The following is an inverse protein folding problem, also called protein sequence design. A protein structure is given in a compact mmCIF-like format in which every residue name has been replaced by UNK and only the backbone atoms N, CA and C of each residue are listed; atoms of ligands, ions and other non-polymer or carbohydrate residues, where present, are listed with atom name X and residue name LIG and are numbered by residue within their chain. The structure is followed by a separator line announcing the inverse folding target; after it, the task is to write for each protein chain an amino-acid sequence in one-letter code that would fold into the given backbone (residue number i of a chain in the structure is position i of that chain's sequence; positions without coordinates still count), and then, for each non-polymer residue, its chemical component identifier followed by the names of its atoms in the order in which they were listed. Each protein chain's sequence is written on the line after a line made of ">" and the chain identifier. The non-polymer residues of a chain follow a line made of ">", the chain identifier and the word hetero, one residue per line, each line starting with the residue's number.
data_IF_826569880001
#
_entry.id   IF_826569880001
#
_cell.length_a   1.000
_cell.length_b   1.000
_cell.length_c   1.000
_cell.angle_alpha   90.00
_cell.angle_beta   90.00
_cell.angle_gamma   90.00
#
_symmetry.space_group_name_H-M   'P 1'
#
loop_
_entity.id
_entity.type
_entity.pdbx_description
1 polymer ?
#
# COMPACT_ATOMS: atom_id res chain seq x y z
N UNK A 1 -9.24 -24.89 7.84
CA UNK A 1 -9.35 -23.54 7.63
C UNK A 1 -8.59 -22.82 8.11
N UNK A 2 -7.16 -22.84 8.17
CA UNK A 2 -6.53 -22.04 8.33
C UNK A 2 -5.95 -21.09 7.11
N UNK A 3 -6.58 -20.73 6.24
CA UNK A 3 -6.42 -20.16 5.30
C UNK A 3 -7.07 -18.52 5.34
N UNK A 4 -7.61 -18.23 6.33
CA UNK A 4 -8.59 -16.82 6.38
C UNK A 4 -8.31 -15.90 7.64
N UNK A 5 -6.87 -16.17 8.44
CA UNK A 5 -6.28 -15.40 9.23
C UNK A 5 -5.17 -14.29 8.85
N UNK A 6 -4.63 -14.89 7.95
CA UNK A 6 -3.61 -14.14 7.32
C UNK A 6 -4.12 -12.52 6.67
N UNK A 7 -4.93 -12.57 5.98
CA UNK A 7 -5.55 -11.89 5.39
C UNK A 7 -5.88 -10.31 6.49
N UNK A 8 -6.28 -10.56 7.28
CA UNK A 8 -7.29 -9.20 8.13
C UNK A 8 -5.66 -8.55 8.46
N UNK A 9 -4.85 -8.98 8.76
CA UNK A 9 -3.52 -8.37 9.56
C UNK A 9 -3.02 -7.90 8.53
N UNK A 10 -2.74 -8.00 7.21
CA UNK A 10 -2.54 -7.59 5.85
C UNK A 10 -3.60 -6.33 5.67
N UNK A 11 -4.68 -6.54 5.58
CA UNK A 11 -5.39 -5.63 5.19
C UNK A 11 -5.59 -4.46 6.43
N UNK A 12 -5.58 -4.68 7.65
CA UNK A 12 -5.73 -3.70 9.14
C UNK A 12 -4.23 -2.71 8.65
N UNK A 13 -3.29 -3.60 8.60
CA UNK A 13 -1.79 -2.60 8.63
C UNK A 13 -1.79 -1.68 7.04
N UNK A 14 -2.33 -2.29 5.99
CA UNK A 14 -3.14 -1.15 4.96
C UNK A 14 -4.40 0.05 5.31
N UNK A 15 -5.44 -0.32 5.99
CA UNK A 15 -6.11 0.62 6.61
C UNK A 15 -5.75 1.52 7.48
N UNK A 16 -4.48 0.98 8.48
CA UNK A 16 -3.73 2.05 8.96
C UNK A 16 -2.23 3.11 8.28
N UNK A 17 -2.47 3.02 7.01
CA UNK A 17 -1.57 3.46 6.04
C UNK A 17 0.04 2.97 6.43
N UNK A 18 0.13 1.42 6.76
CA UNK A 18 1.46 0.89 7.28
C UNK A 18 1.90 0.05 5.97
N UNK A 19 3.05 -0.14 5.97
CA UNK A 19 3.65 -1.08 5.23
C UNK A 19 3.36 -2.90 5.39
N UNK A 20 2.58 -3.68 4.87
CA UNK A 20 2.42 -5.08 5.81
C UNK A 20 3.67 -5.88 5.74
N UNK A 21 4.76 -5.14 5.11
CA UNK A 21 6.26 -5.58 5.39
C UNK A 21 6.99 -5.50 6.55
N UNK A 22 7.20 -4.03 7.14
CA UNK A 22 8.30 -3.57 8.10
C UNK A 22 7.67 -2.77 8.82
N UNK A 23 6.15 -2.99 8.47
CA UNK A 23 5.03 -2.33 9.98
C UNK A 23 5.26 -0.14 9.85
N UNK A 24 6.21 0.50 8.90
CA UNK A 24 5.96 1.53 8.80
C UNK A 24 4.94 2.62 8.50
N UNK A 25 4.41 3.77 8.34
CA UNK A 25 4.19 4.08 7.95
C UNK A 25 4.28 4.61 6.74
N UNK A 26 3.66 4.35 5.63
CA UNK A 26 3.39 5.12 4.49
C UNK A 26 3.14 6.46 4.25
N UNK A 27 3.69 7.35 4.92
CA UNK A 27 3.71 8.93 4.70
C UNK A 27 4.43 9.19 3.69
N UNK A 28 3.46 9.34 2.83
CA UNK A 28 3.93 9.08 0.96
C UNK A 28 4.89 10.68 0.78
N UNK A 29 6.42 10.70 0.18
CA UNK A 29 6.66 11.43 -0.67
C UNK A 29 5.88 10.92 -2.13
N UNK A 30 4.57 11.50 -2.45
CA UNK A 30 3.91 11.16 -3.73
C UNK A 30 4.57 11.42 -4.74
N UNK A 31 5.27 10.43 -5.52
CA UNK A 31 6.37 11.11 -6.81
C UNK A 31 5.68 10.95 -7.70
N UNK A 32 4.20 10.23 -7.85
CA UNK A 32 3.64 10.68 -9.10
C UNK A 32 2.33 10.39 -8.92
N UNK A 33 1.67 11.40 -9.07
CA UNK A 33 0.29 11.85 -8.94
C UNK A 33 -0.02 11.60 -10.96
N UNK A 34 -0.60 10.17 -11.08
CA UNK A 34 -1.11 10.16 -12.36
C UNK A 34 -2.64 9.63 -12.20
N UNK A 35 -3.51 10.40 -12.92
CA UNK A 35 -4.83 10.33 -13.11
C UNK A 35 -5.16 9.67 -11.47
N UNK A 36 -5.32 10.09 -10.83
CA UNK A 36 -5.89 9.86 -9.18
C UNK A 36 -5.31 9.14 -8.55
N UNK A 37 -4.22 8.73 -8.84
CA UNK A 37 -3.42 7.13 -8.37
C UNK A 37 -1.83 7.81 -8.19
N UNK A 38 -1.12 7.68 -6.81
CA UNK A 38 -0.01 8.17 -6.46
C UNK A 38 0.53 7.31 -5.85
N UNK A 39 1.98 6.73 -6.38
CA UNK A 39 2.93 5.63 -5.91
C UNK A 39 3.76 5.89 -4.96
N UNK A 40 3.70 5.10 -3.72
CA UNK A 40 4.36 5.44 -2.41
C UNK A 40 5.33 4.02 -2.93
N UNK A 41 6.43 4.64 -2.74
CA UNK A 41 7.57 3.62 -2.37
C UNK A 41 8.14 3.43 -0.57
N UNK A 42 7.82 2.37 -0.07
CA UNK A 42 8.16 2.27 0.91
C UNK A 42 9.65 1.74 1.13
N UNK A 43 10.15 2.25 2.43
CA UNK A 43 11.75 2.11 2.94
C UNK A 43 11.93 0.71 2.87
N UNK A 44 11.45 -0.07 2.83
CA UNK A 44 12.03 -1.77 2.60
C UNK A 44 11.72 -1.94 1.09
N UNK A 45 11.71 -1.27 0.18
CA UNK A 45 11.82 -1.11 -1.13
C UNK A 45 10.36 -2.06 -1.77
N UNK A 46 9.60 -1.84 -1.06
CA UNK A 46 7.76 -2.38 -1.89
C UNK A 46 7.42 -0.84 -1.93
N UNK A 47 6.85 -1.37 -3.23
CA UNK A 47 5.74 0.37 -3.96
C UNK A 47 4.41 -0.45 -3.66
N UNK A 48 3.85 0.68 -3.14
CA UNK A 48 2.35 0.31 -3.25
C UNK A 48 1.83 1.77 -3.66
N UNK A 49 0.70 1.77 -4.31
CA UNK A 49 -0.42 2.81 -5.34
C UNK A 49 -1.55 3.22 -3.75
N UNK A 50 -1.64 4.45 -3.45
CA UNK A 50 -2.55 4.88 -3.11
C UNK A 50 -3.77 5.54 -4.00
N UNK A 51 -4.64 4.98 -3.85
CA UNK A 51 -5.90 5.57 -4.62
C UNK A 51 -6.45 6.90 -3.77
N UNK A 52 -6.32 7.68 -4.62
CA UNK A 52 -7.51 9.01 -4.19
C UNK A 52 -8.44 9.15 -4.03
N UNK A 53 -9.31 8.20 -5.32
CA UNK A 53 -10.80 7.95 -4.81
C UNK A 53 -11.12 7.20 -4.07
N UNK A 54 -10.28 6.14 -3.66
CA UNK A 54 -11.07 5.25 -2.52
C UNK A 54 -10.14 5.44 -1.12
N UNK A 55 -9.11 6.35 -1.52
CA UNK A 55 -8.40 6.95 0.13
C UNK A 55 -7.85 5.37 0.20
N UNK A 56 -7.56 4.76 -0.24
CA UNK A 56 -7.08 3.26 -0.19
C UNK A 56 -5.69 2.86 -0.62
N UNK A 57 -4.55 2.58 0.30
CA UNK A 57 -3.64 1.66 0.00
C UNK A 57 -3.97 0.78 -0.44
N UNK A 58 -3.06 0.05 -1.85
CA UNK A 58 -2.63 -1.41 -2.43
C UNK A 58 -2.01 -1.66 -2.66
N UNK A 59 -1.00 -2.85 -2.65
CA UNK A 59 -0.04 -2.79 -3.39
C UNK A 59 0.18 -2.72 -5.01
N UNK A 60 0.77 -2.24 -5.34
CA UNK A 60 1.20 -1.61 -7.05
C UNK A 60 1.23 -3.42 -7.63
N UNK A 61 0.51 -2.89 -8.95
CA UNK A 61 0.36 -4.19 -9.85
C UNK A 61 2.18 -4.29 -10.62
N UNK A 62 2.73 -5.08 -10.80
CA UNK A 62 3.89 -5.04 -11.84
C UNK A 62 4.01 -4.00 -12.90
N UNK A 63 2.94 -4.16 -13.34
CA UNK A 63 2.67 -3.31 -14.80
C UNK A 63 2.71 -1.89 -14.37
N UNK A 64 2.75 -1.38 -13.26
CA UNK A 64 3.09 -0.10 -13.12
C UNK A 64 4.03 0.11 -12.56
N UNK A 65 5.20 -0.64 -12.70
CA UNK A 65 6.38 -0.13 -12.07
C UNK A 65 7.32 -0.52 -13.55
#
# INVERSE_FOLDING_TARGET
>A
MLKNIIAPVQAWLLSQNRCVGCGKPLVGKTQNKKSGQAVVTCICKRIYVFDDVKKRFRRALVTEI
#
